data_IF_808263686154
#
_entry.id   IF_808263686154
#
_cell.length_a   1.000
_cell.length_b   1.000
_cell.length_c   1.000
_cell.angle_alpha   90.00
_cell.angle_beta   90.00
_cell.angle_gamma   90.00
#
_symmetry.space_group_name_H-M   'P 1'
#
loop_
_entity.id
_entity.type
_entity.pdbx_description
1 polymer ?
#
# COMPACT_ATOMS: atom_id res chain seq x y z
N UNK A 1 -14.50 32.04 5.08
CA UNK A 1 -13.29 32.32 5.21
C UNK A 1 -12.06 31.09 5.53
N UNK A 2 -10.94 31.63 5.35
CA UNK A 2 -9.73 30.80 5.46
C UNK A 2 -9.25 30.14 6.38
N UNK A 3 -8.95 28.85 6.65
CA UNK A 3 -8.03 28.70 8.15
C UNK A 3 -6.50 28.65 7.95
N UNK A 4 -6.29 28.42 6.71
CA UNK A 4 -5.00 27.76 6.66
C UNK A 4 -4.11 26.79 7.28
N UNK A 5 -5.16 25.92 7.52
CA UNK A 5 -4.86 24.64 7.76
C UNK A 5 -6.11 23.34 6.94
N UNK A 6 -5.26 22.20 6.54
CA UNK A 6 -5.60 21.03 5.72
C UNK A 6 -5.51 19.56 6.90
N UNK A 7 -6.63 19.22 7.27
CA UNK A 7 -6.41 18.06 7.45
C UNK A 7 -5.96 17.22 6.68
N UNK A 8 -4.90 16.13 6.65
CA UNK A 8 -4.54 14.93 6.31
C UNK A 8 -5.33 13.82 7.07
N UNK A 9 -5.77 13.19 6.45
CA UNK A 9 -6.12 12.13 7.35
C UNK A 9 -5.76 10.91 6.74
N UNK A 10 -5.43 10.42 8.01
CA UNK A 10 -4.58 9.09 7.85
C UNK A 10 -5.33 7.36 7.36
N UNK A 11 -4.99 6.25 7.12
CA UNK A 11 -5.95 5.72 7.02
C UNK A 11 -5.91 5.07 8.30
N UNK A 12 -5.13 5.24 9.23
CA UNK A 12 -5.08 4.02 10.32
C UNK A 12 -4.52 5.37 11.62
N UNK A 13 -4.47 4.71 12.89
CA UNK A 13 -3.81 5.51 13.76
C UNK A 13 -2.86 6.20 13.45
N UNK A 14 -2.36 7.36 14.18
CA UNK A 14 -1.52 8.41 13.81
C UNK A 14 -0.08 7.88 14.13
N UNK A 15 -0.23 7.20 15.31
CA UNK A 15 0.87 6.84 15.70
C UNK A 15 1.70 5.34 14.97
N UNK A 16 0.42 5.00 14.17
CA UNK A 16 1.04 3.98 13.38
C UNK A 16 1.91 4.20 12.04
N UNK A 17 0.72 5.59 11.38
CA UNK A 17 1.02 6.00 10.19
C UNK A 17 2.70 6.76 10.17
N UNK A 18 2.88 7.54 11.57
CA UNK A 18 4.23 7.94 11.39
C UNK A 18 5.58 7.09 11.46
N UNK A 19 5.11 5.87 11.52
CA UNK A 19 6.02 5.35 11.43
C UNK A 19 6.55 4.24 9.73
N UNK A 20 5.54 4.40 9.75
CA UNK A 20 5.18 3.94 8.28
C UNK A 20 6.21 4.97 7.35
N UNK A 21 7.08 4.06 6.22
CA UNK A 21 7.97 4.97 5.17
C UNK A 21 7.46 5.49 4.19
N UNK A 22 6.18 5.22 3.58
CA UNK A 22 5.45 5.07 2.65
C UNK A 22 4.87 6.31 3.06
N UNK A 23 4.22 6.42 4.33
CA UNK A 23 2.98 7.70 4.77
C UNK A 23 4.18 8.72 4.79
N UNK A 24 5.45 8.40 5.35
CA UNK A 24 6.23 9.72 5.86
C UNK A 24 6.67 10.14 4.35
N UNK A 25 7.26 9.59 3.39
CA UNK A 25 7.18 10.31 2.02
C UNK A 25 6.04 10.84 1.51
N UNK A 26 4.99 10.47 1.89
CA UNK A 26 3.76 11.29 1.07
C UNK A 26 3.40 12.50 2.16
N UNK A 27 3.85 12.18 3.04
CA UNK A 27 3.26 13.79 4.09
C UNK A 27 4.52 14.48 3.99
N UNK A 28 5.89 14.28 3.57
CA UNK A 28 6.96 14.71 3.26
C UNK A 28 6.38 15.80 1.79
N UNK A 29 5.66 15.13 1.00
CA UNK A 29 5.60 15.84 -0.06
C UNK A 29 4.36 16.74 0.19
N UNK A 30 3.20 16.51 0.81
CA UNK A 30 2.71 17.44 1.36
C UNK A 30 2.75 18.26 1.83
N UNK A 31 3.34 18.53 2.99
CA UNK A 31 3.95 19.56 3.92
C UNK A 31 5.13 20.35 2.71
N UNK A 32 5.84 20.02 1.89
CA UNK A 32 6.68 20.73 1.02
C UNK A 32 5.92 21.55 0.56
N UNK A 33 4.57 21.73 0.37
CA UNK A 33 3.95 22.49 -0.87
C UNK A 33 3.01 23.19 -0.33
N UNK A 34 2.41 22.93 0.95
CA UNK A 34 1.52 23.76 1.87
C UNK A 34 2.00 24.45 3.04
N UNK A 35 3.54 24.48 2.80
CA UNK A 35 4.00 25.48 3.57
C UNK A 35 4.63 26.50 3.21
N UNK A 36 4.82 26.04 2.16
CA UNK A 36 5.22 27.35 0.66
C UNK A 36 4.18 28.25 0.69
N UNK A 37 2.83 27.92 1.01
CA UNK A 37 1.38 28.28 0.87
C UNK A 37 0.84 28.55 2.03
N UNK A 38 1.88 28.75 2.91
CA UNK A 38 1.79 29.08 4.77
C UNK A 38 0.30 28.43 5.22
N UNK A 39 0.24 27.65 4.94
CA UNK A 39 -0.90 26.26 5.83
C UNK A 39 -0.07 25.23 6.31
N UNK A 40 -0.87 24.86 7.42
CA UNK A 40 -0.53 23.92 8.32
C UNK A 40 -1.42 22.85 8.01
N UNK A 41 -0.96 21.72 8.47
CA UNK A 41 -1.23 20.75 8.07
C UNK A 41 -1.56 19.93 9.65
N UNK A 42 -2.88 19.27 9.66
CA UNK A 42 -3.29 18.63 11.29
C UNK A 42 -3.41 17.58 10.68
N UNK A 43 -2.70 16.32 11.39
CA UNK A 43 -3.22 15.27 11.21
C UNK A 43 -4.25 14.43 12.30
N UNK A 44 -4.68 13.57 11.50
CA UNK A 44 -6.40 13.11 11.84
C UNK A 44 -6.45 11.72 11.23
N UNK A 45 -6.73 10.83 12.59
CA UNK A 45 -6.88 9.40 12.50
C UNK A 45 -7.83 8.73 11.84
N UNK A 46 -7.38 7.92 10.64
CA UNK A 46 -8.50 7.10 9.90
C UNK A 46 -9.58 6.59 10.98
N UNK A 47 -8.87 6.04 12.19
CA UNK A 47 -9.68 4.83 12.91
C UNK A 47 -10.67 5.72 13.77
N UNK A 48 -10.52 7.50 13.68
CA UNK A 48 -11.47 8.04 14.36
C UNK A 48 -12.80 7.91 13.72
N UNK A 49 -14.06 8.12 14.53
CA UNK A 49 -15.43 7.99 13.94
C UNK A 49 -16.19 9.52 13.52
N UNK A 50 -15.58 10.33 13.89
CA UNK A 50 -16.19 11.80 13.46
C UNK A 50 -15.07 12.92 13.21
N UNK A 51 -15.63 13.13 11.80
CA UNK A 51 -14.59 14.36 11.14
C UNK A 51 -15.42 15.81 11.76
N UNK A 52 -16.52 15.83 12.59
CA UNK A 52 -17.16 17.15 12.90
C UNK A 52 -15.96 17.43 14.32
N UNK A 53 -15.28 17.34 14.72
CA UNK A 53 -14.38 17.65 15.82
C UNK A 53 -13.41 18.68 15.21
N UNK A 54 -12.90 18.45 13.87
CA UNK A 54 -12.07 19.21 13.19
C UNK A 54 -12.99 19.83 11.74
N UNK A 55 -14.11 19.51 11.40
CA UNK A 55 -14.39 20.65 9.98
C UNK A 55 -14.73 21.87 10.01
N UNK A 56 -14.90 21.74 11.11
CA UNK A 56 -15.24 23.58 11.48
C UNK A 56 -14.03 24.65 11.19
N UNK A 57 -12.97 24.04 11.92
CA UNK A 57 -11.50 24.58 11.89
C UNK A 57 -10.63 24.30 10.93
N UNK A 58 -10.82 23.25 9.83
CA UNK A 58 -10.40 23.18 8.47
C UNK A 58 -10.43 23.81 7.04
N UNK A 59 -9.96 24.09 5.98
CA UNK A 59 -10.08 24.47 4.69
C UNK A 59 -10.73 23.46 3.71
N UNK A 60 -10.33 22.01 4.17
CA UNK A 60 -10.43 20.27 3.45
C UNK A 60 -9.60 19.82 4.13
N UNK A 61 -9.46 18.52 3.28
CA UNK A 61 -8.89 17.19 3.48
C UNK A 61 -8.30 16.31 2.46
N UNK A 62 -6.98 15.99 2.93
CA UNK A 62 -6.72 15.48 1.95
C UNK A 62 -6.57 13.52 2.41
N UNK A 63 -6.86 12.96 1.99
CA UNK A 63 -7.12 11.62 2.76
C UNK A 63 -6.17 10.54 1.80
N UNK A 64 -5.20 10.27 2.71
CA UNK A 64 -3.91 9.27 2.51
C UNK A 64 -4.69 7.69 2.43
N UNK A 65 -5.08 7.62 0.93
CA UNK A 65 -5.84 6.03 1.08
C UNK A 65 -7.58 6.15 2.01
N UNK A 66 -8.16 5.20 1.98
CA UNK A 66 -8.74 4.57 2.38
C UNK A 66 -8.96 4.78 4.05
N UNK A 67 -9.65 5.59 4.78
CA UNK A 67 -10.15 5.41 6.46
C UNK A 67 -10.39 3.88 6.78
N UNK A 68 -10.11 3.62 7.87
CA UNK A 68 -10.25 2.00 8.44
C UNK A 68 -11.82 2.27 9.05
N UNK A 69 -12.34 3.26 9.48
CA UNK A 69 -13.17 3.66 10.05
C UNK A 69 -14.42 4.08 8.77
N UNK A 70 -15.53 3.08 8.36
CA UNK A 70 -16.77 3.00 7.65
C UNK A 70 -17.50 4.36 7.58
N UNK A 71 -17.39 4.78 8.84
CA UNK A 71 -18.43 5.79 9.11
C UNK A 71 -17.46 7.35 8.58
N UNK A 72 -16.07 7.46 9.06
CA UNK A 72 -15.30 8.20 8.39
C UNK A 72 -15.36 8.67 7.22
N UNK A 73 -15.55 7.61 5.97
CA UNK A 73 -15.56 7.46 4.84
C UNK A 73 -17.11 8.05 4.17
N UNK A 74 -18.12 7.69 4.76
CA UNK A 74 -19.32 8.15 4.58
C UNK A 74 -19.60 10.04 5.19
N UNK A 75 -18.70 10.46 6.05
CA UNK A 75 -18.34 11.38 6.30
C UNK A 75 -17.70 12.61 5.29
N UNK A 76 -16.51 11.90 4.79
CA UNK A 76 -16.07 12.66 3.68
C UNK A 76 -17.03 12.56 2.37
N UNK A 77 -17.78 11.66 2.03
CA UNK A 77 -18.40 12.07 0.78
C UNK A 77 -19.84 12.79 1.09
N UNK A 78 -19.83 13.53 2.16
CA UNK A 78 -20.78 14.38 1.89
C UNK A 78 -20.56 15.73 2.91
N UNK A 79 -19.36 15.39 3.14
CA UNK A 79 -18.74 17.27 3.61
C UNK A 79 -18.37 17.99 2.88
N UNK A 80 -19.50 19.42 2.91
CA UNK A 80 -18.68 20.93 2.08
C UNK A 80 -17.57 21.08 1.81
N UNK A 81 -16.67 20.50 2.41
CA UNK A 81 -15.15 20.92 2.44
C UNK A 81 -14.58 20.23 1.16
N UNK A 82 -13.23 20.65 0.57
CA UNK A 82 -12.61 20.12 -0.17
C UNK A 82 -12.00 19.29 0.00
N UNK A 83 -12.45 17.44 -0.74
CA UNK A 83 -11.41 16.63 -0.59
C UNK A 83 -10.65 16.14 -1.41
N UNK A 84 -9.40 15.97 -1.05
CA UNK A 84 -9.14 15.31 -2.55
C UNK A 84 -8.27 13.70 -1.64
N UNK A 85 -8.47 12.57 -2.18
CA UNK A 85 -8.19 11.45 -1.80
C UNK A 85 -6.83 11.13 -2.59
N UNK A 86 -6.27 10.33 -2.29
CA UNK A 86 -5.25 9.51 -2.53
C UNK A 86 -5.33 7.90 -2.65
N UNK A 87 -5.14 6.88 -3.59
CA UNK A 87 -4.82 5.64 -4.38
C UNK A 87 -6.93 4.94 -3.28
N UNK A 88 -7.32 5.90 -3.67
CA UNK A 88 -8.77 5.71 -2.70
C UNK A 88 -10.07 6.75 -3.51
N UNK A 89 -11.06 6.21 -4.13
CA UNK A 89 -12.23 6.91 -4.70
C UNK A 89 -13.25 7.44 -4.04
N UNK A 90 -14.25 8.55 -3.46
CA UNK A 90 -14.95 8.74 -3.00
C UNK A 90 -16.57 9.13 -4.23
N UNK A 91 -16.08 8.97 -5.56
CA UNK A 91 -16.73 9.42 -6.56
C UNK A 91 -16.65 11.48 -6.06
N UNK A 92 -16.11 11.58 -6.06
CA UNK A 92 -16.16 13.28 -5.75
C UNK A 92 -15.11 14.10 -5.80
N UNK A 93 -14.53 15.22 -6.01
CA UNK A 93 -13.67 16.09 -5.75
C UNK A 93 -12.44 15.52 -6.31
N UNK A 94 -11.38 15.60 -6.21
CA UNK A 94 -9.79 15.57 -6.87
C UNK A 94 -9.69 13.93 -6.23
N UNK A 95 -8.89 13.22 -6.98
CA UNK A 95 -8.19 12.19 -6.56
C UNK A 95 -6.39 12.08 -7.37
N UNK A 96 -5.63 11.22 -6.59
CA UNK A 96 -4.39 11.19 -6.94
C UNK A 96 -4.13 9.57 -6.78
N UNK A 97 -4.00 8.72 -7.75
CA UNK A 97 -3.72 7.54 -8.27
C UNK A 97 -2.54 6.96 -8.74
N UNK A 98 -2.10 5.88 -8.36
CA UNK A 98 -1.33 5.16 -9.62
C UNK A 98 -1.92 3.55 -9.88
N UNK A 99 -1.59 2.91 -11.09
CA UNK A 99 -2.74 2.13 -11.73
C UNK A 99 -2.23 0.79 -11.05
N UNK A 100 -2.39 0.91 -9.87
CA UNK A 100 -2.51 -0.23 -8.74
C UNK A 100 -2.30 -1.69 -9.37
N UNK A 101 -3.23 -1.89 -10.19
CA UNK A 101 -3.39 -3.07 -10.92
C UNK A 101 -2.35 -3.48 -11.94
N UNK A 102 -2.40 -2.61 -12.73
CA UNK A 102 -1.46 -2.66 -13.60
C UNK A 102 0.17 -2.99 -12.97
N UNK A 103 0.47 -2.36 -12.06
CA UNK A 103 1.72 -2.27 -11.77
C UNK A 103 2.23 -3.75 -11.04
N UNK A 104 0.73 -3.83 -10.31
CA UNK A 104 1.59 -5.69 -9.49
C UNK A 104 1.48 -6.32 -10.62
N UNK A 105 0.14 -6.17 -11.36
CA UNK A 105 0.72 -7.18 -12.72
C UNK A 105 2.35 -7.39 -12.85
N UNK A 106 2.63 -6.15 -13.62
CA UNK A 106 4.25 -6.33 -14.08
C UNK A 106 5.20 -6.21 -13.30
N UNK A 107 4.93 -6.20 -11.96
CA UNK A 107 5.80 -6.82 -10.97
C UNK A 107 5.62 -8.31 -10.54
N UNK A 108 4.42 -9.27 -10.89
CA UNK A 108 4.34 -10.36 -10.95
C UNK A 108 4.51 -10.98 -12.20
N UNK A 109 4.21 -10.82 -13.08
CA UNK A 109 5.25 -10.82 -14.32
C UNK A 109 6.51 -10.80 -14.56
N UNK A 110 7.40 -9.93 -14.14
CA UNK A 110 8.71 -10.23 -13.88
C UNK A 110 9.37 -11.32 -13.13
N UNK A 111 8.25 -11.82 -12.03
CA UNK A 111 8.86 -12.75 -10.98
C UNK A 111 8.95 -14.14 -11.37
N UNK A 112 7.78 -14.26 -12.60
CA UNK A 112 7.14 -16.10 -12.73
C UNK A 112 7.88 -15.77 -13.98
N UNK A 113 8.86 -17.21 -13.83
CA UNK A 113 9.69 -17.56 -14.66
C UNK A 113 9.48 -18.64 -15.56
N UNK A 114 8.86 -19.82 -14.92
CA UNK A 114 8.21 -21.39 -15.14
C UNK A 114 7.11 -21.80 -14.84
N UNK A 115 5.92 -22.79 -15.38
CA UNK A 115 5.02 -23.18 -14.91
C UNK A 115 5.04 -24.13 -13.55
N UNK A 116 6.20 -24.36 -13.49
CA UNK A 116 6.65 -25.23 -12.17
C UNK A 116 6.72 -24.42 -11.14
N UNK A 117 7.13 -22.76 -11.52
CA UNK A 117 6.98 -21.43 -9.54
C UNK A 117 5.97 -22.20 -8.58
N UNK A 118 6.27 -22.43 -7.31
CA UNK A 118 5.71 -22.64 -6.69
C UNK A 118 5.32 -21.23 -5.74
N UNK A 119 4.26 -20.92 -5.72
CA UNK A 119 3.99 -19.26 -5.57
C UNK A 119 3.32 -18.79 -4.27
N UNK A 120 3.60 -17.98 -3.24
CA UNK A 120 3.41 -17.65 -2.45
C UNK A 120 2.83 -16.10 -2.39
N UNK A 121 1.65 -15.87 -1.80
CA UNK A 121 1.43 -13.99 -1.95
C UNK A 121 1.09 -14.16 -0.17
N UNK A 122 1.69 -12.80 0.27
CA UNK A 122 1.73 -12.27 1.13
C UNK A 122 1.22 -10.88 1.11
N UNK A 123 0.26 -11.26 1.25
CA UNK A 123 -0.91 -9.55 0.84
C UNK A 123 -1.49 -8.85 2.32
N UNK A 124 -1.43 -7.73 2.49
CA UNK A 124 -1.70 -6.71 3.21
C UNK A 124 -3.46 -6.22 2.97
N UNK A 125 -4.08 -6.71 4.29
CA UNK A 125 -5.05 -6.07 4.65
C UNK A 125 -6.30 -6.69 3.20
N UNK A 126 -5.83 -8.00 3.00
CA UNK A 126 -7.04 -8.68 2.28
C UNK A 126 -8.28 -8.82 2.32
N UNK A 127 -8.40 -9.08 3.89
CA UNK A 127 -9.70 -8.98 4.72
C UNK A 127 -9.85 -8.33 5.81
N UNK A 128 -11.04 -7.70 6.18
CA UNK A 128 -11.49 -6.81 6.81
C UNK A 128 -11.07 -7.42 8.25
N UNK A 129 -10.33 -8.12 8.84
CA UNK A 129 -10.06 -8.58 9.49
C UNK A 129 -8.51 -8.32 10.52
N UNK A 130 -8.06 -8.03 11.62
CA UNK A 130 -7.15 -7.27 11.90
C UNK A 130 -6.57 -8.66 12.96
N UNK A 131 -6.40 -9.44 12.16
CA UNK A 131 -5.71 -10.98 12.22
C UNK A 131 -4.58 -11.64 11.36
N UNK A 132 -3.37 -11.89 11.36
CA UNK A 132 -2.26 -12.52 10.40
C UNK A 132 -2.55 -14.07 10.17
N UNK A 133 -3.60 -14.15 8.75
CA UNK A 133 -3.94 -15.59 8.56
C UNK A 133 -3.98 -15.92 7.18
N UNK A 134 -4.28 -17.48 7.30
CA UNK A 134 -4.63 -18.15 5.77
C UNK A 134 -5.58 -17.32 4.81
N UNK A 135 -5.52 -17.54 3.91
CA UNK A 135 -6.83 -17.15 3.25
C UNK A 135 -7.55 -18.24 2.68
N UNK A 136 -9.15 -18.72 3.05
CA UNK A 136 -9.59 -19.62 2.81
C UNK A 136 -10.71 -19.32 2.02
N UNK A 137 -11.29 -20.57 0.96
CA UNK A 137 -12.33 -20.05 0.31
C UNK A 137 -13.54 -19.19 0.71
N UNK A 138 -14.05 -19.37 2.11
CA UNK A 138 -14.96 -18.93 3.00
C UNK A 138 -14.59 -17.77 3.55
N UNK A 139 -13.26 -17.43 3.53
CA UNK A 139 -13.25 -16.06 3.87
C UNK A 139 -13.42 -14.82 2.74
N UNK A 140 -14.42 -13.65 3.11
CA UNK A 140 -15.11 -12.83 2.52
C UNK A 140 -13.92 -11.65 2.32
N UNK A 141 -13.47 -10.85 1.30
CA UNK A 141 -12.02 -9.80 0.70
C UNK A 141 -13.47 -9.01 1.45
N UNK A 142 -12.54 -7.97 1.63
CA UNK A 142 -12.84 -6.51 1.33
C UNK A 142 -13.37 -6.02 0.48
N UNK A 143 -14.83 -5.60 0.19
CA UNK A 143 -15.74 -5.05 -0.97
C UNK A 143 -15.12 -3.99 -1.71
N UNK A 144 -14.91 -3.69 -2.99
CA UNK A 144 -15.13 -2.33 -3.37
C UNK A 144 -13.64 -2.38 -4.43
N UNK A 145 -13.57 -1.00 -4.46
CA UNK A 145 -11.67 -0.83 -5.53
C UNK A 145 -11.20 -0.52 -4.25
N UNK A 146 -10.81 -1.27 -2.96
CA UNK A 146 -9.41 -1.43 -2.59
C UNK A 146 -8.20 -1.63 -2.81
N UNK A 147 -6.97 -0.78 -2.61
CA UNK A 147 -5.75 -0.81 -3.34
C UNK A 147 -5.25 -2.67 -3.14
N UNK A 148 -5.64 -3.27 -2.27
CA UNK A 148 -4.97 -5.00 -1.95
C UNK A 148 -5.57 -5.83 -3.07
N UNK A 149 -7.09 -5.30 -3.38
CA UNK A 149 -7.69 -6.03 -3.93
C UNK A 149 -7.11 -6.12 -5.29
N UNK A 150 -7.07 -4.54 -5.49
CA UNK A 150 -6.70 -3.94 -7.30
C UNK A 150 -4.89 -4.94 -7.48
N UNK A 151 -3.98 -4.79 -6.55
CA UNK A 151 -2.90 -5.26 -6.31
C UNK A 151 -3.03 -7.23 -7.02
N UNK A 152 -3.91 -7.43 -5.54
CA UNK A 152 -3.89 -8.89 -5.94
C UNK A 152 -4.72 -9.36 -7.46
N UNK A 153 -5.71 -8.31 -8.14
CA UNK A 153 -5.99 -8.92 -9.02
C UNK A 153 -5.01 -8.66 -10.40
N UNK A 154 -3.89 -7.89 -9.85
CA UNK A 154 -2.78 -7.72 -10.87
C UNK A 154 -1.67 -9.23 -11.07
N UNK A 155 -1.50 -9.58 -9.74
CA UNK A 155 -0.95 -10.43 -9.40
C UNK A 155 -1.81 -11.86 -10.40
N UNK A 156 -3.01 -12.02 -9.85
CA UNK A 156 -3.82 -13.05 -10.84
C UNK A 156 -3.79 -12.92 -11.63
N UNK A 157 -3.85 -11.70 -12.59
CA UNK A 157 -3.95 -11.74 -14.25
C UNK A 157 -2.44 -12.48 -14.43
N UNK A 158 -1.24 -12.09 -14.25
CA UNK A 158 0.07 -12.61 -14.11
C UNK A 158 -0.37 -14.31 -14.07
N UNK A 159 -0.20 -14.54 -13.02
CA UNK A 159 -0.62 -16.22 -12.73
C UNK A 159 -1.61 -16.45 -13.77
N UNK A 160 -2.43 -16.36 -13.90
CA UNK A 160 -3.22 -16.82 -14.97
C UNK A 160 -2.64 -16.94 -16.51
N UNK A 161 -1.83 -15.73 -16.64
CA UNK A 161 -0.61 -16.09 -18.35
C UNK A 161 -0.05 -16.85 -17.90
N UNK A 162 0.55 -17.33 -17.08
CA UNK A 162 2.06 -18.24 -16.87
C UNK A 162 1.38 -19.53 -16.69
N UNK A 163 -0.01 -19.53 -16.54
CA UNK A 163 -0.60 -21.10 -16.09
C UNK A 163 0.05 -21.65 -14.54
N UNK A 164 -0.10 -20.72 -13.48
CA UNK A 164 0.45 -20.84 -12.61
C UNK A 164 -0.88 -21.12 -11.31
N UNK A 165 -1.14 -21.89 -11.15
CA UNK A 165 -2.08 -21.88 -10.00
C UNK A 165 -1.71 -21.54 -8.27
N UNK A 166 -2.11 -20.81 -7.59
CA UNK A 166 -2.06 -20.43 -6.10
C UNK A 166 -3.41 -20.91 -5.37
N UNK A 167 -2.86 -21.93 -4.67
CA UNK A 167 -3.88 -22.35 -3.70
C UNK A 167 -4.71 -21.24 -2.66
N UNK A 168 -5.45 -21.27 -2.01
CA UNK A 168 -6.07 -20.18 -1.05
C UNK A 168 -5.02 -19.82 0.14
N UNK A 169 -4.85 -21.72 0.59
CA UNK A 169 -4.07 -21.34 2.20
C UNK A 169 -2.34 -21.09 1.93
N UNK A 170 -2.38 -20.82 0.68
CA UNK A 170 -0.73 -20.16 -0.17
C UNK A 170 -0.49 -18.23 -0.12
N UNK A 171 -1.98 -17.90 0.04
CA UNK A 171 -2.51 -16.37 0.46
C UNK A 171 -2.22 -16.06 1.62
N UNK A 172 -1.62 -15.07 1.97
CA UNK A 172 -1.45 -14.59 3.38
C UNK A 172 -2.20 -13.25 3.56
N UNK A 173 -2.80 -12.93 4.87
CA UNK A 173 -3.93 -11.82 4.99
C UNK A 173 -2.61 -11.66 6.19
N UNK A 174 -2.18 -10.42 5.56
CA UNK A 174 -1.62 -9.80 6.78
C UNK A 174 -1.85 -8.12 7.51
N UNK A 175 -2.61 -8.08 8.39
CA UNK A 175 -3.32 -7.18 8.90
C UNK A 175 -2.73 -5.69 8.97
N UNK A 176 -1.59 -5.43 9.02
CA UNK A 176 -0.86 -4.19 9.15
C UNK A 176 0.69 -4.48 8.67
N UNK A 177 1.17 -3.26 7.69
CA UNK A 177 2.92 -3.24 7.33
C UNK A 177 3.36 -3.18 8.42
N UNK A 178 3.75 -3.90 9.11
CA UNK A 178 4.68 -3.32 10.75
C UNK A 178 5.52 -5.08 10.64
N UNK A 179 6.97 -4.77 11.33
CA UNK A 179 7.82 -5.45 11.56
C UNK A 179 7.43 -6.74 12.26
N UNK A 180 6.36 -6.40 12.99
CA UNK A 180 6.23 -7.62 14.34
C UNK A 180 4.99 -8.60 13.28
N UNK A 181 4.37 -8.12 12.52
CA UNK A 181 3.81 -8.93 11.92
C UNK A 181 4.23 -9.41 10.21
N UNK A 182 5.03 -8.44 9.83
CA UNK A 182 5.79 -9.25 8.96
C UNK A 182 7.00 -9.81 9.32
N UNK A 183 7.82 -10.24 10.27
CA UNK A 183 8.89 -11.16 10.35
C UNK A 183 7.78 -12.77 10.78
N UNK A 184 6.66 -12.16 11.52
CA UNK A 184 6.04 -13.25 11.88
C UNK A 184 5.16 -14.48 10.64
N UNK A 185 4.90 -13.37 9.34
CA UNK A 185 4.58 -13.87 8.18
C UNK A 185 5.50 -14.44 7.14
N UNK A 186 6.95 -13.57 7.53
CA UNK A 186 7.92 -14.47 6.75
C UNK A 186 8.36 -15.79 7.62
N UNK A 187 8.32 -16.28 8.36
CA UNK A 187 8.87 -17.37 9.31
C UNK A 187 7.66 -18.39 9.21
N UNK A 188 6.10 -17.98 8.46
CA UNK A 188 5.13 -18.92 8.21
C UNK A 188 5.07 -19.13 6.79
N UNK A 189 5.26 -18.34 5.74
CA UNK A 189 5.83 -18.62 4.33
C UNK A 189 6.82 -19.43 4.39
N UNK A 190 8.13 -19.15 4.70
CA UNK A 190 9.60 -20.21 4.84
C UNK A 190 9.15 -21.66 5.40
N UNK A 191 8.51 -21.99 6.36
CA UNK A 191 7.76 -23.02 6.65
C UNK A 191 7.40 -23.94 6.23
N UNK A 192 5.89 -23.29 5.21
CA UNK A 192 5.39 -23.98 4.04
C UNK A 192 6.33 -25.05 3.71
N UNK A 193 5.38 -25.97 3.49
CA UNK A 193 5.74 -27.39 2.74
C UNK A 193 4.94 -27.86 1.80
N UNK A 194 5.40 -28.10 0.44
CA UNK A 194 6.58 -27.52 -0.01
C UNK A 194 6.60 -25.95 0.38
N UNK A 195 8.03 -25.50 0.32
CA UNK A 195 8.62 -24.17 0.65
C UNK A 195 8.33 -23.59 -0.91
N UNK A 196 7.78 -22.30 -1.19
CA UNK A 196 7.53 -21.20 -2.14
C UNK A 196 9.28 -21.04 -2.57
N UNK A 197 9.33 -20.97 -3.85
CA UNK A 197 10.39 -20.57 -5.01
C UNK A 197 10.55 -19.16 -5.31
N UNK A 198 8.80 -18.75 -5.14
CA UNK A 198 8.42 -17.13 -5.33
C UNK A 198 7.59 -16.54 -4.39
N UNK A 199 8.10 -15.52 -3.56
CA UNK A 199 7.34 -14.76 -2.71
C UNK A 199 6.80 -13.62 -3.07
N UNK A 200 5.50 -12.76 -3.50
CA UNK A 200 5.01 -11.80 -4.07
C UNK A 200 4.69 -11.47 -2.71
N UNK A 201 5.13 -10.06 -2.33
CA UNK A 201 4.72 -9.32 -1.16
C UNK A 201 4.00 -8.15 -1.68
N UNK A 202 2.87 -7.45 -1.17
CA UNK A 202 2.13 -6.52 -0.78
C UNK A 202 3.19 -5.13 -0.35
N UNK A 203 3.92 -5.46 0.48
CA UNK A 203 4.34 -4.27 0.75
C UNK A 203 5.96 -4.26 0.74
N UNK A 204 7.21 -3.33 0.87
CA UNK A 204 8.34 -3.41 1.11
C UNK A 204 8.65 -4.22 2.04
N UNK A 205 8.39 -3.54 3.29
CA UNK A 205 8.79 -3.79 4.44
C UNK A 205 8.11 -5.59 4.97
N UNK A 206 7.18 -5.77 4.34
CA UNK A 206 7.00 -7.57 4.47
C UNK A 206 8.41 -8.39 3.40
N UNK A 207 8.33 -7.98 2.23
CA UNK A 207 9.49 -8.36 1.71
C UNK A 207 10.56 -8.64 2.36
N UNK A 208 11.15 -7.31 2.59
CA UNK A 208 12.16 -7.62 3.10
C UNK A 208 12.45 -7.94 4.33
N UNK A 209 11.49 -8.21 5.45
CA UNK A 209 11.58 -9.55 6.46
C UNK A 209 11.76 -10.88 6.19
N UNK A 210 11.02 -10.74 5.12
CA UNK A 210 11.17 -12.05 4.65
C UNK A 210 12.50 -12.47 4.00
N UNK A 211 13.08 -11.60 3.53
CA UNK A 211 14.29 -11.57 2.99
C UNK A 211 15.26 -11.74 3.89
N UNK A 212 14.85 -11.28 5.14
CA UNK A 212 16.35 -11.24 6.16
C UNK A 212 15.86 -12.57 6.76
N UNK A 213 14.80 -13.07 6.95
CA UNK A 213 14.16 -14.49 7.60
C UNK A 213 15.08 -15.48 6.55
N UNK A 214 14.84 -15.26 5.19
CA UNK A 214 15.63 -16.16 4.10
C UNK A 214 17.39 -16.11 4.58
N UNK A 215 17.53 -16.09 4.55
CA UNK A 215 19.28 -15.36 4.50
C UNK A 215 19.40 -15.77 5.97
N UNK A 216 18.80 -16.04 7.17
CA UNK A 216 19.27 -16.63 8.38
C UNK A 216 18.74 -17.68 8.23
N UNK A 217 18.20 -18.48 7.27
CA UNK A 217 18.39 -19.55 7.05
C UNK A 217 18.74 -20.39 6.12
N UNK A 218 20.11 -19.71 5.33
CA UNK A 218 20.57 -20.01 4.54
C UNK A 218 19.61 -19.92 2.89
N UNK A 219 19.03 -19.81 3.04
CA UNK A 219 18.54 -19.46 1.67
C UNK A 219 18.62 -18.49 0.54
N UNK A 220 19.30 -18.83 -0.69
CA UNK A 220 19.84 -17.77 -1.61
C UNK A 220 18.86 -17.12 -2.21
N UNK A 221 18.34 -15.61 -1.97
CA UNK A 221 17.82 -15.12 -2.66
C UNK A 221 18.33 -14.67 -3.95
N UNK A 222 17.55 -14.71 -5.22
CA UNK A 222 17.42 -14.36 -6.77
C UNK A 222 17.53 -15.87 -7.07
N UNK A 223 18.85 -17.21 -6.23
CA UNK A 223 18.26 -18.24 -6.96
C UNK A 223 18.04 -18.98 -6.33
N UNK A 224 16.99 -19.12 -5.14
CA UNK A 224 16.73 -20.62 -4.56
C UNK A 224 15.20 -20.04 -4.22
N UNK A 225 15.33 -18.77 -4.41
CA UNK A 225 14.19 -18.08 -3.57
C UNK A 225 13.78 -16.68 -4.50
N UNK A 226 12.77 -16.30 -5.21
CA UNK A 226 12.63 -14.58 -5.97
C UNK A 226 11.66 -14.09 -4.90
N UNK A 227 12.01 -13.10 -4.32
CA UNK A 227 11.05 -12.34 -3.68
C UNK A 227 11.03 -10.54 -4.51
N UNK A 228 9.60 -10.40 -4.48
CA UNK A 228 9.71 -9.27 -4.54
C UNK A 228 8.52 -8.23 -3.98
N UNK A 229 8.35 -7.06 -4.12
CA UNK A 229 7.67 -6.16 -3.05
C UNK A 229 7.10 -5.12 -4.02
N UNK A 230 6.55 -4.13 -2.66
CA UNK A 230 5.77 -2.94 -2.89
C UNK A 230 6.22 -1.88 -2.68
N UNK A 231 6.13 -0.47 -3.19
CA UNK A 231 5.98 0.60 -2.58
C UNK A 231 7.61 1.23 -3.17
N UNK A 232 8.42 0.91 -2.82
CA UNK A 232 10.01 1.38 -3.29
C UNK A 232 10.56 2.10 -2.05
N UNK A 233 10.35 1.51 -1.27
CA UNK A 233 10.97 2.28 0.03
C UNK A 233 12.77 2.73 0.27
N UNK A 234 13.30 3.53 0.66
CA UNK A 234 15.13 3.21 0.62
C UNK A 234 15.52 2.44 1.00
N UNK A 235 15.04 1.59 2.23
CA UNK A 235 16.01 0.35 2.25
C UNK A 235 15.76 -0.64 1.42
N UNK A 236 14.63 -0.85 0.47
CA UNK A 236 14.57 -1.70 -0.35
C UNK A 236 16.16 -1.45 -1.58
N UNK A 237 16.16 -0.11 -2.12
CA UNK A 237 17.33 0.33 -2.29
C UNK A 237 18.94 -0.45 -1.95
N UNK A 238 18.61 -0.04 -0.89
CA UNK A 238 20.16 -0.52 0.21
C UNK A 238 20.30 -1.94 0.36
N UNK A 239 19.33 -2.68 0.90
CA UNK A 239 19.58 -4.29 0.70
C UNK A 239 19.86 -4.95 0.16
N UNK A 240 21.19 -5.70 0.78
CA UNK A 240 21.66 -6.95 -0.14
C UNK A 240 21.80 -8.21 0.14
N UNK A 241 21.03 -8.51 -1.16
CA UNK A 241 20.05 -8.12 -2.33
C UNK A 241 19.37 -7.09 -2.89
N UNK A 242 19.66 -5.99 -3.82
CA UNK A 242 18.32 -5.47 -4.06
C UNK A 242 17.14 -5.61 -4.37
N UNK A 243 15.62 -5.22 -3.40
CA UNK A 243 14.63 -5.77 -3.45
C UNK A 243 14.31 -5.29 -5.02
N UNK A 244 13.55 -6.09 -5.58
CA UNK A 244 12.88 -5.90 -6.52
C UNK A 244 11.33 -5.73 -6.30
N UNK A 245 11.00 -4.15 -7.06
CA UNK A 245 10.01 -3.38 -6.59
C UNK A 245 9.37 -3.00 -7.36
N UNK A 246 7.93 -2.03 -6.92
CA UNK A 246 7.17 -1.16 -7.65
C UNK A 246 7.53 0.40 -6.80
N UNK A 247 8.06 1.15 -7.41
CA UNK A 247 8.17 2.45 -6.78
C UNK A 247 7.40 3.40 -7.10
N UNK A 248 5.84 3.60 -5.97
CA UNK A 248 5.06 4.04 -6.57
C UNK A 248 5.46 5.79 -6.31
N UNK A 249 6.41 6.41 -6.00
CA UNK A 249 6.50 7.71 -6.16
C UNK A 249 5.88 8.71 -4.82
N UNK A 250 5.90 7.76 -4.28
CA UNK A 250 4.76 8.26 -2.93
C UNK A 250 4.85 9.92 -2.36
N UNK A 251 6.39 10.47 -2.21
CA UNK A 251 6.88 11.93 -2.20
C UNK A 251 5.80 12.50 -3.44
N UNK A 252 5.76 12.08 -4.97
CA UNK A 252 5.25 13.09 -5.70
C UNK A 252 3.73 13.05 -5.56
N UNK A 253 2.80 12.16 -4.99
CA UNK A 253 1.64 11.77 -5.23
C UNK A 253 1.20 12.87 -3.55
N UNK A 254 2.04 13.27 -3.00
CA UNK A 254 1.62 14.45 -1.67
C UNK A 254 2.06 15.39 -2.30
N UNK A 255 3.03 16.06 -3.43
CA UNK A 255 3.12 17.08 -4.03
C UNK A 255 1.81 17.27 -4.75
N UNK A 256 1.65 16.32 -5.88
CA UNK A 256 0.50 16.47 -6.86
C UNK A 256 -0.94 16.98 -5.44
N UNK A 257 -1.41 15.70 -4.45
CA UNK A 257 -2.17 16.27 -3.81
C UNK A 257 -2.23 17.63 -3.39
N UNK A 258 -1.29 17.97 -2.91
CA UNK A 258 -1.57 19.31 -2.21
C UNK A 258 -1.28 20.37 -3.15
N UNK A 259 -1.24 20.71 -4.63
CA UNK A 259 -1.34 21.36 -5.74
C UNK A 259 -2.58 21.51 -5.75
N UNK A 260 -3.31 20.04 -5.99
CA UNK A 260 -5.41 19.92 -6.43
C UNK A 260 -5.44 20.42 -5.44
N UNK A 261 -5.21 20.13 -4.11
CA UNK A 261 -6.21 21.03 -2.87
C UNK A 261 -6.18 22.30 -3.30
N UNK A 262 -5.00 23.00 -3.36
CA UNK A 262 -4.93 24.21 -3.20
C UNK A 262 -5.77 25.19 -4.71
N UNK A 263 -5.28 24.35 -6.00
CA UNK A 263 -6.22 24.95 -7.22
C UNK A 263 -7.52 24.61 -7.01
N UNK A 264 -8.06 23.68 -6.04
CA UNK A 264 -9.57 23.07 -5.90
C UNK A 264 -10.04 22.72 -7.38
N UNK A 265 -8.96 22.35 -8.11
CA UNK A 265 -9.61 21.20 -9.30
C UNK A 265 -10.51 20.31 -9.11
N UNK A 266 -11.06 19.41 -9.84
CA UNK A 266 -11.86 18.40 -9.51
C UNK A 266 -11.00 17.56 -10.77
N UNK A 267 -10.44 16.77 -10.16
CA UNK A 267 -9.73 15.93 -11.59
C UNK A 267 -9.02 14.59 -11.17
N UNK A 268 -9.37 13.37 -12.05
CA UNK A 268 -8.77 12.04 -11.21
C UNK A 268 -7.23 12.30 -11.74
N UNK A 269 -6.14 12.21 -11.65
CA UNK A 269 -4.85 12.16 -11.76
C UNK A 269 -4.08 11.00 -11.73
N UNK A 270 -3.60 10.48 -12.69
CA UNK A 270 -2.96 9.43 -12.46
C UNK A 270 -1.63 9.48 -12.18
N UNK A 271 -0.88 9.04 -11.57
CA UNK A 271 0.76 9.25 -10.85
C UNK A 271 1.46 8.02 -11.80
N UNK A 272 2.37 7.89 -12.37
CA UNK A 272 3.52 7.02 -13.05
C UNK A 272 4.12 6.33 -11.86
N UNK A 273 4.14 5.24 -11.88
CA UNK A 273 5.40 3.93 -10.84
C UNK A 273 6.47 3.91 -11.96
N UNK A 274 7.25 3.15 -11.48
CA UNK A 274 8.53 2.59 -11.67
C UNK A 274 8.78 1.23 -11.27
N UNK A 275 8.93 0.50 -12.08
CA UNK A 275 9.68 -1.09 -12.07
C UNK A 275 10.30 -1.16 -12.01
N UNK A 276 11.09 -1.51 -10.54
CA UNK A 276 12.90 -1.09 -9.90
C UNK A 276 12.99 -2.73 -9.44
N UNK A 277 13.94 -3.06 -10.70
CA UNK A 277 14.61 -4.66 -10.57
C UNK A 277 15.84 -4.69 -10.12
N UNK A 278 15.95 -5.46 -8.96
CA UNK A 278 16.74 -5.79 -8.21
C UNK A 278 17.23 -7.42 -8.08
N UNK A 279 18.56 -7.58 -7.29
CA UNK A 279 18.91 -8.99 -8.17
C UNK A 279 17.91 -10.19 -7.01
N UNK A 280 17.05 -9.64 -5.87
CA UNK A 280 16.20 -10.32 -4.97
C UNK A 280 15.25 -11.06 -5.99
N UNK A 281 15.08 -11.18 -7.55
CA UNK A 281 14.33 -11.84 -8.29
C UNK A 281 14.87 -12.69 -9.39
#
# INVERSE_FOLDING_TARGET
GTFNIVALVLPDSVEYMVSDPVASSFMRGVTSVLEKNNINVLLFSGSNNNLNSVVDFVDGFICYGRPRNHALVEQLKTTPKHVVTVDFDINRNASVNINNEQASYEIAKHVLHNINDKVAILGLRLLDENVLCRVYEHHEFQTGESISHQRLRGYQRALVEANISVADDRIWNIPESSERFANIAAKEVLSASPRPNVIICMSDLIALATMREAIKQGIKIGKDLRIVGFDGIDEAARFVPRLSTIHQNSEEKGVIAANLFISKENKIQEVSYELDIGASS
#
